data_IF_689688170775
#
_entry.id   IF_689688170775
#
_cell.length_a   1.000
_cell.length_b   1.000
_cell.length_c   1.000
_cell.angle_alpha   90.00
_cell.angle_beta   90.00
_cell.angle_gamma   90.00
#
_symmetry.space_group_name_H-M   'P 1'
#
loop_
_entity.id
_entity.type
_entity.pdbx_description
1 polymer ?
#
# COMPACT_ATOMS: atom_id res chain seq x y z
N UNK A 1 -0.92 12.87 -4.82
CA UNK A 1 -0.81 11.63 -5.78
C UNK A 1 -2.48 11.06 -6.23
N UNK A 2 -3.30 11.41 -5.57
CA UNK A 2 -4.86 11.33 -5.90
C UNK A 2 -5.16 12.22 -6.82
N UNK A 3 -4.98 12.76 -7.07
CA UNK A 3 -5.12 14.53 -8.08
C UNK A 3 -4.09 13.62 -9.30
N UNK A 4 -2.81 13.06 -9.62
CA UNK A 4 -2.34 11.97 -10.57
C UNK A 4 -3.23 10.99 -11.04
N UNK A 5 -3.81 10.41 -10.17
CA UNK A 5 -4.73 9.30 -10.75
C UNK A 5 -5.84 9.43 -11.59
N UNK A 6 -6.04 10.98 -10.55
CA UNK A 6 -7.70 11.17 -11.38
C UNK A 6 -7.26 11.93 -12.75
N UNK A 7 -5.85 12.33 -12.85
CA UNK A 7 -5.79 12.69 -14.22
C UNK A 7 -5.13 11.95 -15.34
N UNK A 8 -5.18 11.29 -15.11
CA UNK A 8 -5.04 9.36 -15.51
C UNK A 8 -6.69 9.37 -16.02
N UNK A 9 -7.89 9.60 -15.39
CA UNK A 9 -8.90 8.79 -15.52
C UNK A 9 -9.37 7.83 -14.53
N UNK A 10 -8.65 7.61 -13.43
CA UNK A 10 -8.94 6.62 -12.51
C UNK A 10 -9.67 7.58 -11.63
N UNK A 11 -10.68 6.70 -10.80
CA UNK A 11 -12.18 6.95 -10.49
C UNK A 11 -11.91 7.51 -9.05
N UNK A 12 -11.58 8.93 -8.68
CA UNK A 12 -10.88 8.78 -6.88
C UNK A 12 -11.73 8.12 -6.08
N UNK A 13 -13.16 8.27 -5.88
CA UNK A 13 -14.24 7.62 -5.02
C UNK A 13 -14.07 6.45 -4.85
N UNK A 14 -13.08 5.53 -5.62
CA UNK A 14 -13.13 3.74 -5.72
C UNK A 14 -11.55 3.82 -5.08
N UNK A 15 -10.62 4.52 -5.15
CA UNK A 15 -9.71 4.70 -4.58
C UNK A 15 -9.84 4.84 -2.54
N UNK A 16 -9.58 3.67 -2.16
CA UNK A 16 -10.03 3.52 -0.86
C UNK A 16 -8.15 4.24 -0.02
N UNK A 17 -7.02 3.65 -0.09
CA UNK A 17 -5.66 4.29 0.05
C UNK A 17 -4.67 4.17 -0.85
N UNK A 18 -3.88 5.32 -0.62
CA UNK A 18 -2.58 5.36 -1.60
C UNK A 18 -1.72 5.84 -0.35
N UNK A 19 -0.59 4.96 -0.43
CA UNK A 19 0.77 5.31 -0.34
C UNK A 19 1.91 4.67 -0.87
N UNK A 20 3.18 5.16 0.17
CA UNK A 20 4.97 4.36 -0.64
C UNK A 20 5.26 3.70 0.06
N UNK A 21 5.21 2.47 -0.55
CA UNK A 21 5.81 1.33 0.61
C UNK A 21 7.40 1.65 0.73
N UNK A 22 7.86 1.76 -1.09
CA UNK A 22 9.44 1.78 -1.04
C UNK A 22 9.81 3.01 -1.87
N UNK A 23 10.77 3.73 -1.92
CA UNK A 23 11.25 4.70 -3.05
C UNK A 23 11.04 4.06 -4.09
N UNK A 24 10.37 4.95 -4.86
CA UNK A 24 9.84 4.32 -6.63
C UNK A 24 8.45 3.61 -6.70
N UNK A 25 8.07 3.24 -5.32
CA UNK A 25 6.68 2.42 -5.75
C UNK A 25 5.55 3.23 -4.92
N UNK A 26 4.48 2.81 -5.64
CA UNK A 26 3.21 2.96 -5.16
C UNK A 26 2.28 2.39 -5.19
N UNK A 27 1.87 2.11 -3.90
CA UNK A 27 0.93 1.09 -3.60
C UNK A 27 -0.95 1.92 -3.38
N UNK A 28 -2.19 1.56 -4.11
CA UNK A 28 -3.00 1.71 -4.55
C UNK A 28 -4.07 0.68 -3.86
N UNK A 29 -4.72 0.80 -3.10
CA UNK A 29 -5.62 0.38 -2.71
C UNK A 29 -7.16 0.36 -3.12
N UNK A 30 -7.58 -0.51 -3.61
CA UNK A 30 -9.27 -0.11 -4.71
C UNK A 30 -10.40 -0.89 -4.16
N UNK A 31 -11.19 -0.89 -4.77
CA UNK A 31 -12.13 -1.86 -4.29
C UNK A 31 -12.43 -2.82 -5.31
N UNK A 32 -12.39 -4.03 -5.16
CA UNK A 32 -12.40 -5.27 -5.71
C UNK A 32 -12.89 -5.07 -7.16
N UNK A 33 -14.40 -5.20 -7.03
CA UNK A 33 -14.98 -4.53 -8.45
C UNK A 33 -14.71 -3.06 -9.10
N UNK A 34 -13.27 -2.46 -9.19
CA UNK A 34 -12.60 -1.62 -9.73
C UNK A 34 -11.62 -1.94 -10.36
N UNK A 35 -11.14 -3.30 -10.32
CA UNK A 35 -9.50 -3.89 -10.60
C UNK A 35 -9.68 -3.76 -12.53
N UNK A 36 -10.75 -4.39 -13.02
CA UNK A 36 -10.02 -4.51 -14.47
C UNK A 36 -10.50 -2.93 -14.43
N UNK A 37 -11.46 -2.08 -14.36
CA UNK A 37 -11.22 -0.77 -15.02
C UNK A 37 -9.89 0.20 -14.84
N UNK A 38 -9.48 0.00 -13.57
CA UNK A 38 -7.99 0.58 -13.63
C UNK A 38 -7.16 -0.01 -13.88
N UNK A 39 -7.05 -1.51 -14.52
CA UNK A 39 -6.28 -2.01 -15.32
C UNK A 39 -6.31 -1.79 -17.06
N UNK A 40 -7.61 -1.40 -17.01
CA UNK A 40 -7.38 -0.46 -18.68
C UNK A 40 -6.85 0.66 -18.87
N UNK A 41 -7.53 1.54 -17.87
CA UNK A 41 -6.92 3.26 -17.34
C UNK A 41 -5.49 2.52 -17.51
N UNK A 42 -4.39 2.08 -16.54
CA UNK A 42 -2.98 1.90 -16.35
C UNK A 42 -2.54 1.36 -17.74
N UNK A 43 -3.26 0.48 -18.30
CA UNK A 43 -2.86 -0.11 -19.47
C UNK A 43 -2.56 1.32 -21.08
N UNK A 44 -3.55 2.24 -20.97
CA UNK A 44 -3.99 3.13 -21.86
C UNK A 44 -2.36 3.79 -21.99
N UNK A 45 -2.19 4.33 -20.26
CA UNK A 45 -1.30 5.04 -20.03
C UNK A 45 0.22 4.18 -19.83
N UNK A 46 0.02 2.69 -20.78
CA UNK A 46 1.44 2.01 -20.78
C UNK A 46 2.37 2.08 -19.03
N UNK A 47 1.10 2.21 -18.29
CA UNK A 47 1.86 1.81 -16.69
C UNK A 47 1.92 0.52 -16.06
N UNK A 48 2.55 -0.16 -16.06
CA UNK A 48 2.80 -1.70 -15.60
C UNK A 48 2.95 -1.61 -14.00
N UNK A 49 1.89 -2.21 -13.12
CA UNK A 49 1.78 -2.62 -12.21
C UNK A 49 2.82 -3.59 -11.60
N UNK A 50 3.90 -3.48 -10.38
CA UNK A 50 4.71 -4.16 -9.69
C UNK A 50 4.46 -5.58 -9.53
N UNK A 51 4.71 -6.27 -10.29
CA UNK A 51 4.29 -8.19 -9.70
C UNK A 51 5.16 -8.93 -8.52
N UNK A 52 4.59 -9.04 -7.76
CA UNK A 52 5.20 -10.07 -6.40
C UNK A 52 5.88 -8.87 -5.68
N UNK A 53 6.00 -7.62 -5.71
CA UNK A 53 6.37 -6.54 -4.64
C UNK A 53 6.14 -7.13 -2.86
N UNK A 54 7.89 -7.54 -2.63
CA UNK A 54 7.62 -7.64 -0.77
C UNK A 54 7.33 -6.32 -0.70
N UNK A 55 6.67 -6.29 0.80
CA UNK A 55 6.54 -4.56 1.33
C UNK A 55 7.69 -5.02 2.66
N UNK A 56 8.33 -6.13 2.65
CA UNK A 56 9.15 -6.20 3.23
C UNK A 56 10.91 -6.90 3.65
N UNK A 57 11.11 -6.55 2.18
CA UNK A 57 12.12 -6.90 1.65
C UNK A 57 13.07 -5.72 2.34
N UNK A 58 14.40 -6.30 3.09
CA UNK A 58 15.23 -5.02 3.89
C UNK A 58 15.71 -4.03 3.07
N UNK A 59 16.19 -4.15 1.67
CA UNK A 59 16.33 -3.29 0.47
C UNK A 59 15.48 -2.32 0.78
N UNK A 60 14.06 -1.86 0.88
CA UNK A 60 13.60 -0.83 1.13
C UNK A 60 13.06 -0.17 1.87
N UNK A 61 14.00 -0.49 3.71
CA UNK A 61 14.31 0.63 4.42
C UNK A 61 15.53 1.18 4.04
N UNK A 62 14.85 2.65 3.62
CA UNK A 62 16.27 3.74 3.25
C UNK A 62 16.26 4.94 4.46
N UNK A 63 16.16 5.06 5.49
CA UNK A 63 15.75 6.00 6.12
C UNK A 63 17.83 6.04 6.98
N UNK A 64 18.14 6.90 7.06
CA UNK A 64 19.77 6.35 7.58
C UNK A 64 19.87 6.59 8.65
N UNK A 65 18.80 6.89 9.48
CA UNK A 65 19.14 6.93 11.08
C UNK A 65 18.80 5.20 11.29
N UNK A 66 17.67 4.89 10.55
CA UNK A 66 17.30 3.49 11.16
C UNK A 66 18.86 2.47 10.47
N UNK A 67 19.34 2.89 9.33
CA UNK A 67 20.33 2.12 8.83
C UNK A 67 21.42 2.18 9.64
N UNK A 68 21.49 3.41 10.27
CA UNK A 68 22.75 3.34 11.32
C UNK A 68 22.14 2.08 12.69
N UNK A 69 21.21 2.42 12.81
CA UNK A 69 20.98 2.24 13.98
C UNK A 69 20.48 0.30 13.66
N UNK A 70 19.96 -0.15 12.99
CA UNK A 70 19.85 -1.49 12.31
C UNK A 70 20.43 -2.30 11.95
N UNK A 71 21.51 -2.96 11.81
CA UNK A 71 22.71 -3.27 11.33
C UNK A 71 22.20 -5.08 10.69
N UNK A 72 21.65 -6.02 11.47
CA UNK A 72 20.89 -7.02 10.66
C UNK A 72 19.29 -6.77 9.71
N UNK A 73 19.18 -7.43 8.47
CA UNK A 73 18.09 -7.35 7.72
C UNK A 73 16.88 -8.13 8.30
N UNK A 74 17.12 -8.94 9.71
CA UNK A 74 15.93 -9.50 10.55
C UNK A 74 15.35 -8.58 11.70
N UNK A 75 16.24 -7.50 11.67
CA UNK A 75 15.81 -6.09 12.60
C UNK A 75 14.95 -5.55 11.86
N UNK A 76 15.62 -4.80 9.94
CA UNK A 76 14.76 -4.20 9.20
C UNK A 76 13.41 -4.70 9.33
N UNK A 77 13.60 -5.92 8.75
CA UNK A 77 11.96 -6.50 8.00
C UNK A 77 11.23 -6.74 9.50
N UNK A 78 11.39 -6.77 10.52
CA UNK A 78 10.60 -6.79 11.71
C UNK A 78 10.04 -4.73 12.06
N UNK A 79 10.65 -3.98 11.82
CA UNK A 79 10.79 -2.25 11.28
C UNK A 79 10.02 -2.09 10.33
N UNK A 80 10.23 -2.90 9.07
CA UNK A 80 8.87 -2.67 7.78
C UNK A 80 8.19 -3.15 8.23
N UNK A 81 7.86 -4.34 8.72
CA UNK A 81 6.08 -4.88 9.80
C UNK A 81 5.72 -3.99 10.59
N UNK A 82 6.17 -3.26 11.14
CA UNK A 82 5.64 -2.36 12.09
C UNK A 82 5.29 -1.18 11.39
N UNK A 83 5.86 -0.78 10.73
CA UNK A 83 5.60 0.47 9.34
C UNK A 83 4.70 0.25 8.63
N UNK A 84 4.53 -0.88 7.92
CA UNK A 84 3.58 -1.48 7.21
C UNK A 84 2.17 -1.76 7.89
N UNK A 85 2.01 -1.94 9.16
CA UNK A 85 0.95 -2.33 10.42
C UNK A 85 0.41 -1.01 10.53
N UNK A 86 1.61 -0.13 10.92
CA UNK A 86 0.59 1.15 11.35
C UNK A 86 0.14 1.91 10.09
N UNK A 87 0.51 2.08 8.70
CA UNK A 87 0.29 2.65 7.53
C UNK A 87 -1.36 1.99 7.39
N UNK A 88 -1.54 0.66 7.62
CA UNK A 88 -3.09 -0.29 7.30
C UNK A 88 -3.61 0.14 8.43
N UNK A 89 -3.21 0.48 10.03
CA UNK A 89 -4.57 0.83 10.76
C UNK A 89 -4.51 2.19 10.03
N UNK A 90 -3.66 3.40 10.26
CA UNK A 90 -4.01 4.60 9.58
C UNK A 90 -4.78 4.66 8.85
N UNK A 91 -4.76 3.97 7.36
CA UNK A 91 -5.39 3.94 6.67
C UNK A 91 -6.98 3.78 7.01
N UNK A 92 -7.26 2.77 7.62
CA UNK A 92 -8.40 2.32 8.20
C UNK A 92 -9.25 3.12 8.93
N UNK A 93 -8.25 4.36 9.46
CA UNK A 93 -8.78 5.66 10.44
C UNK A 93 -9.48 6.59 9.49
N UNK A 94 -8.75 7.00 8.56
CA UNK A 94 -10.25 7.89 7.62
C UNK A 94 -10.71 7.08 6.58
N UNK A 95 -10.66 5.60 6.64
CA UNK A 95 -11.59 5.06 5.46
C UNK A 95 -13.21 5.31 6.30
N UNK A 96 -13.82 5.46 5.17
CA UNK A 96 -15.96 5.68 5.23
C UNK A 96 -16.11 4.36 6.20
N UNK A 97 -17.42 4.71 6.85
CA UNK A 97 -17.20 3.64 7.72
C UNK A 97 -18.01 2.09 7.12
N UNK A 98 -18.58 2.47 6.27
CA UNK A 98 -18.76 1.19 4.90
C UNK A 98 -17.91 0.33 4.46
N UNK A 99 -16.88 0.98 4.23
CA UNK A 99 -15.98 0.18 3.88
C UNK A 99 -14.85 0.07 4.92
N UNK A 100 -14.67 0.57 5.75
CA UNK A 100 -13.82 0.40 6.77
C UNK A 100 -13.41 -0.97 7.60
N UNK A 101 -14.80 -2.13 7.88
CA UNK A 101 -15.25 -3.31 8.09
C UNK A 101 -14.33 -4.21 7.75
N UNK A 102 -15.28 -4.31 5.96
CA UNK A 102 -14.74 -5.25 5.38
C UNK A 102 -13.28 -5.23 4.92
N UNK A 103 -12.38 -4.15 4.49
CA UNK A 103 -10.81 -3.74 4.38
C UNK A 103 -10.36 -4.26 6.10
N UNK A 104 -10.30 -3.86 7.14
CA UNK A 104 -9.97 -4.72 8.34
C UNK A 104 -10.22 -6.29 8.17
N UNK A 105 -11.07 -6.76 8.34
CA UNK A 105 -11.48 -8.21 8.09
C UNK A 105 -10.37 -9.06 6.76
N UNK A 106 -10.44 -8.24 6.11
CA UNK A 106 -9.28 -9.04 4.63
C UNK A 106 -7.96 -8.85 5.15
N UNK A 107 -7.68 -7.12 5.47
CA UNK A 107 -6.19 -6.84 6.43
C UNK A 107 -5.74 -8.32 7.32
N UNK A 108 -6.87 -9.04 8.17
CA UNK A 108 -6.54 -9.32 9.32
C UNK A 108 -6.30 -11.20 8.51
N UNK A 109 -7.50 -11.37 7.55
CA UNK A 109 -7.27 -12.86 6.41
C UNK A 109 -5.90 -12.61 5.89
N UNK A 110 -5.29 -11.36 5.28
CA UNK A 110 -4.10 -11.97 4.82
C UNK A 110 -2.76 -11.34 5.85
N UNK A 111 -3.04 -11.87 7.18
CA UNK A 111 -2.51 -11.64 8.41
C UNK A 111 -1.23 -10.19 8.34
N UNK A 112 -1.78 -9.39 7.53
CA UNK A 112 -0.96 -7.99 7.78
C UNK A 112 -1.53 -7.00 9.10
N UNK A 113 -2.96 -7.49 9.77
CA UNK A 113 -3.14 -7.48 10.88
C UNK A 113 -3.52 -8.46 11.60
N UNK A 114 -2.96 -8.46 12.90
CA UNK A 114 -3.18 -8.89 14.28
C UNK A 114 -4.68 -8.27 14.65
N UNK A 115 -5.90 -9.36 15.11
CA UNK A 115 -7.23 -9.10 16.07
C UNK A 115 -6.70 -8.72 16.88
#
# INVERSE_FOLDING_TARGET
MRNKLHKLGAASGRVLDIHCPARGAVAVLIHIGYYEELKVILEKWKIVPVQDFNSFDPQHLRDPKLLETLTNDEERITKLKKIHQQRLVHALEYMRVHVHRPVARDFVHRGWLTT
#
